data_IF_617110674272
#
_entry.id   IF_617110674272
#
_cell.length_a   1.000
_cell.length_b   1.000
_cell.length_c   1.000
_cell.angle_alpha   90.00
_cell.angle_beta   90.00
_cell.angle_gamma   90.00
#
_symmetry.space_group_name_H-M   'P 1'
#
loop_
_entity.id
_entity.type
_entity.pdbx_description
1 polymer ?
#
# COMPACT_ATOMS: atom_id res chain seq x y z
N UNK A 1 14.45 -29.82 25.98
CA UNK A 1 14.74 -29.16 24.84
C UNK A 1 15.73 -29.30 24.41
N UNK A 2 16.57 -29.21 23.29
CA UNK A 2 17.82 -29.42 22.89
C UNK A 2 18.48 -27.97 22.28
N UNK A 3 19.43 -27.97 23.16
CA UNK A 3 20.43 -26.71 22.63
C UNK A 3 20.59 -26.50 21.72
N UNK A 4 20.32 -25.47 20.93
CA UNK A 4 20.66 -25.22 19.51
C UNK A 4 21.81 -24.85 19.60
N UNK A 5 22.45 -25.56 18.96
CA UNK A 5 23.97 -25.38 18.39
C UNK A 5 24.48 -23.90 17.83
N UNK A 6 25.53 -23.20 18.38
CA UNK A 6 25.70 -21.79 18.77
C UNK A 6 27.06 -21.89 17.88
N UNK A 7 27.77 -20.43 17.88
CA UNK A 7 29.09 -20.24 16.82
C UNK A 7 29.93 -20.70 17.21
N UNK A 8 30.40 -20.57 18.83
CA UNK A 8 31.22 -21.41 19.72
C UNK A 8 31.24 -23.06 18.98
N UNK A 9 30.68 -23.98 19.17
CA UNK A 9 30.48 -24.87 18.85
C UNK A 9 30.84 -25.29 17.05
N UNK A 10 30.37 -24.27 16.21
CA UNK A 10 31.16 -24.40 15.20
C UNK A 10 32.25 -24.29 15.52
N UNK A 11 33.09 -23.12 15.79
CA UNK A 11 34.60 -22.65 15.69
C UNK A 11 35.21 -24.15 16.73
N UNK A 12 34.83 -24.57 17.14
CA UNK A 12 35.25 -25.76 18.10
C UNK A 12 35.46 -26.98 17.04
N UNK A 13 34.09 -27.52 16.55
CA UNK A 13 34.24 -28.32 15.40
C UNK A 13 35.00 -28.23 14.21
N UNK A 14 35.61 -27.28 13.67
CA UNK A 14 35.78 -26.49 12.77
C UNK A 14 37.25 -26.62 13.28
N UNK A 15 37.93 -26.30 14.31
CA UNK A 15 39.27 -26.20 14.71
C UNK A 15 39.76 -24.65 14.15
N UNK A 16 38.66 -23.67 14.72
CA UNK A 16 39.26 -22.17 13.90
C UNK A 16 38.00 -21.53 15.32
N UNK A 17 38.26 -20.26 15.34
CA UNK A 17 37.93 -18.76 15.81
C UNK A 17 36.93 -18.72 15.21
N UNK A 18 35.72 -18.31 16.25
CA UNK A 18 34.29 -17.59 16.28
C UNK A 18 34.61 -16.29 15.13
N UNK A 19 35.22 -15.62 15.30
CA UNK A 19 35.31 -14.85 13.78
C UNK A 19 35.80 -15.51 12.58
N UNK A 20 36.30 -16.52 12.48
CA UNK A 20 36.53 -17.40 11.28
C UNK A 20 35.54 -17.67 10.63
N UNK A 21 34.32 -18.50 12.14
CA UNK A 21 33.31 -18.81 11.33
C UNK A 21 32.66 -17.29 10.84
N UNK A 22 32.59 -16.24 11.84
CA UNK A 22 31.73 -15.04 11.36
C UNK A 22 32.27 -14.76 9.79
N UNK A 23 33.52 -14.89 9.60
CA UNK A 23 34.05 -14.48 8.16
C UNK A 23 33.40 -15.33 6.96
N UNK A 24 33.32 -16.45 7.70
CA UNK A 24 32.49 -17.83 6.10
C UNK A 24 31.13 -17.72 6.12
N UNK A 25 30.50 -17.23 7.03
CA UNK A 25 29.09 -17.01 7.10
C UNK A 25 28.97 -15.89 6.59
N UNK A 26 29.18 -14.45 7.19
CA UNK A 26 28.61 -12.93 6.74
C UNK A 26 29.53 -12.44 5.73
N UNK A 27 30.34 -13.38 4.86
CA UNK A 27 31.49 -12.58 3.67
C UNK A 27 31.82 -11.26 4.57
N UNK A 28 32.55 -11.71 5.46
CA UNK A 28 33.70 -10.46 6.23
C UNK A 28 34.64 -10.33 5.21
N UNK A 29 35.36 -9.44 6.11
CA UNK A 29 36.55 -8.75 5.46
C UNK A 29 37.72 -9.17 5.02
N UNK A 30 37.75 -10.24 5.87
CA UNK A 30 39.37 -10.93 5.23
C UNK A 30 38.93 -12.42 4.91
N UNK A 31 39.78 -12.44 2.96
CA UNK A 31 39.58 -13.16 3.26
C UNK A 31 39.99 -15.32 3.57
N UNK A 32 39.26 -16.17 4.35
CA UNK A 32 39.13 -16.74 4.72
C UNK A 32 39.95 -18.07 3.54
N UNK A 33 41.06 -19.35 4.29
CA UNK A 33 41.72 -19.76 3.13
C UNK A 33 41.06 -21.10 2.87
N UNK A 34 41.16 -21.54 1.89
CA UNK A 34 39.57 -22.38 0.73
C UNK A 34 39.48 -23.71 1.76
N UNK A 35 40.62 -24.39 2.96
CA UNK A 35 40.60 -25.85 3.47
C UNK A 35 39.67 -25.23 4.70
N UNK A 36 40.07 -24.07 5.26
CA UNK A 36 39.22 -23.55 6.72
C UNK A 36 37.69 -22.98 6.06
N UNK A 37 37.67 -22.50 5.36
CA UNK A 37 36.10 -22.27 4.71
C UNK A 37 35.54 -23.84 4.42
N UNK A 38 36.06 -24.68 3.84
CA UNK A 38 34.98 -26.11 3.99
C UNK A 38 35.08 -26.36 5.31
N UNK A 39 36.04 -26.45 6.04
CA UNK A 39 35.67 -27.34 7.42
C UNK A 39 34.94 -26.50 8.01
N UNK A 40 34.53 -25.37 7.83
CA UNK A 40 33.73 -24.30 8.79
C UNK A 40 31.88 -24.72 8.34
N UNK A 41 32.20 -25.08 6.66
CA UNK A 41 31.19 -25.06 6.38
C UNK A 41 30.49 -26.93 6.92
N UNK A 42 31.57 -27.85 6.47
CA UNK A 42 31.24 -28.91 7.17
C UNK A 42 31.07 -29.12 8.21
N UNK A 43 30.67 -28.63 9.38
CA UNK A 43 30.68 -28.39 10.76
C UNK A 43 29.74 -27.48 10.61
N UNK A 44 28.99 -26.32 10.00
CA UNK A 44 27.81 -26.08 10.13
C UNK A 44 26.42 -27.29 9.63
N UNK A 45 26.82 -27.95 8.30
CA UNK A 45 26.25 -29.03 8.50
C UNK A 45 25.95 -29.82 8.94
N UNK A 46 27.16 -30.06 9.91
CA UNK A 46 26.95 -31.54 10.71
C UNK A 46 26.52 -31.23 12.08
N UNK A 47 26.39 -29.62 12.08
CA UNK A 47 25.73 -28.97 13.95
C UNK A 47 24.11 -28.85 13.24
N UNK A 48 24.22 -28.95 11.88
CA UNK A 48 22.69 -28.15 11.89
C UNK A 48 22.71 -26.68 12.01
N UNK A 49 24.20 -25.76 12.58
CA UNK A 49 23.88 -24.47 12.90
C UNK A 49 23.60 -23.58 11.80
N UNK A 50 22.54 -23.01 12.40
CA UNK A 50 21.43 -21.91 11.45
C UNK A 50 22.26 -20.46 12.04
N UNK A 51 23.06 -19.41 11.35
CA UNK A 51 22.92 -18.00 11.88
C UNK A 51 22.16 -17.84 12.48
N UNK A 52 21.74 -16.74 14.23
CA UNK A 52 20.94 -16.19 14.18
C UNK A 52 20.71 -15.17 13.24
N UNK A 53 19.43 -14.75 12.82
CA UNK A 53 19.23 -13.52 12.30
C UNK A 53 19.38 -12.28 13.21
N UNK A 54 18.64 -12.34 14.36
CA UNK A 54 18.58 -11.50 15.46
C UNK A 54 20.17 -10.96 15.45
N UNK A 55 21.07 -11.85 15.63
CA UNK A 55 22.34 -11.55 16.11
C UNK A 55 23.29 -10.83 14.73
N UNK A 56 23.18 -11.57 13.48
CA UNK A 56 23.38 -10.79 12.34
C UNK A 56 23.15 -9.18 12.34
N UNK A 57 21.66 -9.31 12.60
CA UNK A 57 21.18 -7.54 12.11
C UNK A 57 21.62 -6.73 13.55
N UNK A 58 21.55 -7.64 14.60
CA UNK A 58 22.49 -6.91 14.97
C UNK A 58 23.61 -6.50 15.28
N UNK A 59 24.69 -7.18 14.52
CA UNK A 59 26.19 -7.08 13.81
C UNK A 59 26.25 -5.67 12.70
N UNK A 60 25.51 -6.14 12.04
CA UNK A 60 24.82 -4.72 10.96
C UNK A 60 24.25 -3.51 11.23
N UNK A 61 23.49 -3.57 12.37
CA UNK A 61 22.61 -2.36 12.74
C UNK A 61 21.50 -2.43 12.06
N UNK A 62 21.13 -3.64 10.95
CA UNK A 62 19.24 -3.72 10.62
C UNK A 62 19.45 -5.09 10.19
N UNK A 63 18.23 -4.71 9.91
CA UNK A 63 17.81 -6.55 9.83
C UNK A 63 17.18 -6.61 8.36
N UNK A 64 17.04 -7.41 7.87
CA UNK A 64 16.83 -7.55 6.10
C UNK A 64 15.26 -7.87 6.26
N UNK A 65 14.29 -7.03 7.10
CA UNK A 65 13.43 -7.93 7.02
C UNK A 65 12.34 -5.50 6.64
N UNK A 66 11.60 -5.40 5.28
CA UNK A 66 10.96 -4.56 5.28
C UNK A 66 9.94 -4.32 6.11
N UNK A 67 9.06 -3.57 5.99
CA UNK A 67 7.59 -3.57 7.04
C UNK A 67 6.73 -3.34 5.97
N UNK A 68 5.46 -3.37 5.97
CA UNK A 68 4.45 -2.84 5.56
C UNK A 68 3.04 -2.72 6.34
N UNK A 69 2.45 -1.96 7.10
CA UNK A 69 1.42 -1.51 7.94
C UNK A 69 0.63 -0.37 6.78
N UNK A 70 -0.84 -1.27 6.79
CA UNK A 70 -1.86 -1.10 6.15
C UNK A 70 -2.83 -0.95 7.25
N UNK A 71 -4.28 -0.47 6.18
CA UNK A 71 -5.48 -0.28 7.51
C UNK A 71 -6.43 -1.43 6.96
N UNK A 72 -5.99 -2.25 6.17
CA UNK A 72 -6.99 -3.08 6.02
C UNK A 72 -6.46 -4.01 4.32
N UNK A 73 -6.02 -5.36 4.36
CA UNK A 73 -5.54 -6.16 3.42
C UNK A 73 -6.23 -6.74 2.90
N UNK A 74 -7.82 -6.90 3.34
CA UNK A 74 -8.90 -6.87 2.10
C UNK A 74 -9.11 -6.37 0.98
N UNK A 75 -8.15 -4.77 1.18
CA UNK A 75 -8.28 -3.68 0.02
C UNK A 75 -7.51 -4.53 -1.16
N UNK A 76 -7.89 -4.29 -2.21
CA UNK A 76 -7.55 -4.92 -3.22
C UNK A 76 -5.70 -3.66 -4.04
N UNK A 77 -6.04 -2.85 -3.52
CA UNK A 77 -5.08 -2.11 -4.30
C UNK A 77 -4.13 -2.33 -3.05
N UNK A 78 -4.44 -2.39 -1.71
CA UNK A 78 -2.98 -2.80 -0.88
C UNK A 78 -2.33 -3.80 -0.88
N UNK A 79 -3.66 -4.75 -1.13
CA UNK A 79 -2.93 -6.28 -1.42
C UNK A 79 -2.20 -6.44 -2.79
N UNK A 80 -2.48 -5.60 -3.73
CA UNK A 80 -1.33 -5.74 -5.02
C UNK A 80 -0.23 -4.46 -4.25
N UNK A 81 -0.29 -3.78 -3.15
CA UNK A 81 0.92 -2.73 -3.14
C UNK A 81 1.71 -3.53 -2.19
N UNK A 82 1.42 -4.72 -1.44
CA UNK A 82 2.04 -5.45 -0.97
C UNK A 82 2.73 -6.77 -1.62
N UNK A 83 1.86 -6.84 -2.69
CA UNK A 83 2.33 -8.07 -3.69
C UNK A 83 3.70 -7.03 -4.27
N UNK A 84 4.00 -6.01 -4.88
CA UNK A 84 4.59 -5.77 -5.96
C UNK A 84 5.71 -5.35 -4.74
N UNK A 85 5.73 -4.66 -3.63
CA UNK A 85 6.84 -4.61 -2.70
C UNK A 85 7.50 -5.89 -2.46
N UNK A 86 6.34 -6.99 -2.31
CA UNK A 86 7.39 -8.21 -1.85
C UNK A 86 8.30 -8.69 -3.10
N UNK A 87 7.99 -8.65 -4.41
CA UNK A 87 8.64 -8.66 -5.14
C UNK A 87 9.50 -7.73 -5.37
N UNK A 88 9.62 -6.58 -5.36
CA UNK A 88 10.06 -5.90 -5.01
C UNK A 88 12.07 -5.52 -4.36
N UNK A 89 11.22 -6.34 -2.80
CA UNK A 89 12.63 -6.09 -1.95
C UNK A 89 13.12 -7.76 -1.93
N UNK A 90 12.16 -8.91 -2.45
CA UNK A 90 12.97 -10.28 -2.92
C UNK A 90 13.83 -10.32 -3.50
N UNK A 91 14.03 -8.94 -4.58
CA UNK A 91 14.87 -8.90 -5.66
C UNK A 91 15.96 -7.91 -4.61
N UNK A 92 16.20 -7.63 -3.55
CA UNK A 92 17.15 -7.09 -3.21
C UNK A 92 17.47 -7.95 -2.09
N UNK A 93 17.36 -9.17 -1.69
CA UNK A 93 17.48 -9.81 -0.82
C UNK A 93 16.59 -9.42 0.58
N UNK A 94 15.74 -9.15 0.51
CA UNK A 94 14.73 -8.09 1.81
C UNK A 94 13.66 -9.18 1.76
N UNK A 95 12.98 -9.32 2.96
CA UNK A 95 11.94 -9.59 3.18
C UNK A 95 10.56 -8.54 3.48
N UNK A 96 9.26 -9.01 3.15
CA UNK A 96 8.51 -8.04 3.44
C UNK A 96 7.62 -8.70 4.66
N UNK A 97 7.45 -7.89 5.85
CA UNK A 97 6.68 -8.44 6.70
C UNK A 97 5.38 -7.02 6.65
N UNK A 98 4.00 -8.12 7.31
CA UNK A 98 2.96 -7.12 6.71
C UNK A 98 2.49 -6.63 8.11
N UNK A 99 2.25 -5.38 8.20
CA UNK A 99 1.06 -5.48 9.48
C UNK A 99 -0.60 -4.83 9.00
N UNK A 100 -1.70 -5.37 9.43
CA UNK A 100 -2.67 -5.08 9.27
C UNK A 100 -3.44 -4.14 10.51
N UNK A 101 -3.84 -3.14 10.44
CA UNK A 101 -4.31 -2.45 11.69
C UNK A 101 -5.42 -2.40 11.89
N UNK A 102 -6.81 -3.12 10.89
CA UNK A 102 -7.93 -3.09 11.05
C UNK A 102 -8.55 -1.97 11.24
N UNK A 103 -7.89 -0.63 10.83
CA UNK A 103 -8.17 0.86 10.82
C UNK A 103 -8.46 1.14 12.31
N UNK A 104 -7.67 0.51 13.46
CA UNK A 104 -7.61 0.68 14.95
C UNK A 104 -6.69 1.39 14.91
N UNK A 105 -6.35 2.53 15.76
CA UNK A 105 -5.23 3.55 16.28
C UNK A 105 -4.32 2.93 17.56
N UNK A 106 -5.11 1.90 17.93
CA UNK A 106 -4.57 1.09 19.40
C UNK A 106 -3.65 0.10 18.96
N UNK A 107 -4.45 -0.56 17.69
CA UNK A 107 -3.36 -1.85 16.85
C UNK A 107 -2.18 -1.03 16.24
N UNK A 108 -2.63 -0.42 15.92
CA UNK A 108 -1.45 0.60 14.92
C UNK A 108 -0.01 0.74 15.60
N UNK A 109 -0.56 1.25 16.41
CA UNK A 109 0.68 1.90 17.55
C UNK A 109 1.25 0.55 18.33
N UNK A 110 0.67 -0.81 18.37
CA UNK A 110 1.10 -2.31 18.45
C UNK A 110 2.21 -2.47 18.02
N UNK A 111 1.77 -2.69 16.65
CA UNK A 111 2.54 -2.93 16.00
C UNK A 111 3.73 -2.38 15.49
N UNK A 112 3.28 -0.74 15.07
CA UNK A 112 4.93 -0.04 14.89
C UNK A 112 5.45 -0.33 16.07
N UNK A 113 5.25 -0.24 17.38
CA UNK A 113 6.60 -0.76 18.08
C UNK A 113 7.11 -1.91 18.10
N UNK A 114 5.94 -3.42 17.71
CA UNK A 114 6.61 -4.28 17.06
C UNK A 114 7.74 -4.35 15.99
N UNK A 115 7.19 -3.86 14.81
CA UNK A 115 8.68 -2.98 13.88
C UNK A 115 9.61 -2.74 14.64
N UNK A 116 9.92 -1.68 15.37
CA UNK A 116 10.55 -0.49 15.93
C UNK A 116 11.64 -1.75 16.85
N UNK A 117 10.81 -2.72 17.69
CA UNK A 117 11.72 -4.19 18.27
C UNK A 117 12.81 -4.98 17.32
N UNK A 118 12.16 -5.11 16.09
CA UNK A 118 12.67 -6.54 15.26
C UNK A 118 13.53 -5.35 14.43
N UNK A 119 14.14 -3.99 14.79
CA UNK A 119 14.68 -3.77 13.86
C UNK A 119 14.84 -3.68 12.81
N UNK A 120 13.25 -2.84 11.89
CA UNK A 120 13.38 -3.27 10.44
C UNK A 120 14.38 -2.40 9.78
N UNK A 121 14.58 -2.98 8.54
CA UNK A 121 14.93 -1.94 7.86
C UNK A 121 14.64 -0.59 7.04
N UNK A 122 13.16 -0.23 7.23
CA UNK A 122 12.45 0.18 6.23
C UNK A 122 10.86 0.17 6.82
N UNK A 123 9.97 1.13 6.72
CA UNK A 123 8.71 0.81 6.79
C UNK A 123 7.73 1.71 5.79
N UNK A 124 6.64 0.87 4.98
CA UNK A 124 6.14 2.17 4.57
C UNK A 124 4.27 1.97 5.38
N UNK A 125 4.20 2.84 4.88
CA UNK A 125 2.93 2.88 6.40
C UNK A 125 1.76 3.89 5.69
N UNK A 126 0.51 2.88 5.87
CA UNK A 126 -0.56 3.68 5.16
C UNK A 126 -1.79 4.25 6.50
N UNK A 127 -1.14 5.30 7.86
CA UNK A 127 -1.86 5.72 8.75
C UNK A 127 -3.26 5.87 8.69
N UNK A 128 -3.47 5.05 10.11
CA UNK A 128 -4.88 5.99 10.15
C UNK A 128 -5.10 6.75 11.26
N UNK A 129 -4.40 6.45 12.25
CA UNK A 129 -3.82 7.56 13.26
C UNK A 129 -4.06 8.96 13.08
N UNK A 130 -4.72 9.83 13.88
CA UNK A 130 -4.71 10.84 13.42
C UNK A 130 -4.60 12.03 14.88
N UNK A 131 -4.02 13.33 15.17
CA UNK A 131 -2.58 13.13 14.49
C UNK A 131 -1.38 11.97 13.93
N UNK A 132 -1.18 11.53 13.29
CA UNK A 132 0.13 10.82 13.23
C UNK A 132 1.24 10.68 14.48
N UNK A 133 1.58 9.70 15.12
CA UNK A 133 2.43 9.67 16.37
C UNK A 133 4.14 10.34 15.21
N UNK A 134 4.01 11.26 15.18
CA UNK A 134 5.38 11.76 14.97
C UNK A 134 6.70 11.38 15.65
N UNK A 135 6.51 11.20 16.88
CA UNK A 135 7.02 11.02 17.65
C UNK A 135 8.03 9.47 18.08
N UNK A 136 7.16 8.51 17.34
CA UNK A 136 7.73 7.26 17.20
C UNK A 136 8.44 7.24 15.66
N UNK A 137 8.36 8.20 15.17
CA UNK A 137 9.20 8.12 13.50
C UNK A 137 10.30 8.82 13.77
N UNK A 138 10.10 10.06 14.35
CA UNK A 138 11.43 11.04 14.59
C UNK A 138 12.58 9.78 15.29
N UNK A 139 12.31 9.18 16.37
CA UNK A 139 13.46 8.63 16.48
C UNK A 139 13.90 7.11 15.59
N UNK A 140 12.88 7.28 14.68
CA UNK A 140 12.90 5.57 13.56
C UNK A 140 15.05 5.76 13.24
N UNK A 141 15.03 4.34 13.44
CA UNK A 141 16.77 4.45 13.12
C UNK A 141 16.34 3.93 11.26
N UNK A 142 15.36 3.58 10.85
CA UNK A 142 15.26 3.41 9.34
C UNK A 142 14.50 4.50 8.72
N UNK A 143 14.26 3.87 6.98
CA UNK A 143 13.59 5.08 6.37
C UNK A 143 11.74 4.70 6.24
N UNK A 144 10.98 5.79 6.66
CA UNK A 144 9.43 5.77 6.64
C UNK A 144 9.32 6.04 5.22
N UNK A 145 8.13 5.63 4.71
CA UNK A 145 7.53 5.98 3.63
C UNK A 145 6.00 5.79 3.93
N UNK A 146 5.57 7.00 3.82
CA UNK A 146 3.89 7.60 4.45
C UNK A 146 3.50 7.32 2.99
N UNK A 147 2.22 6.60 2.78
CA UNK A 147 1.48 6.22 2.38
C UNK A 147 -0.14 6.89 1.58
N UNK A 148 -0.16 7.86 2.76
CA UNK A 148 -0.84 8.82 2.91
C UNK A 148 -0.88 10.06 3.42
N UNK A 149 -1.18 11.31 3.47
CA UNK A 149 -0.88 12.24 3.64
C UNK A 149 -1.77 12.43 5.08
N UNK A 150 -0.98 12.90 6.45
CA UNK A 150 -1.36 13.38 7.84
C UNK A 150 -2.28 14.45 7.63
N UNK A 151 -3.15 14.85 8.07
CA UNK A 151 -3.82 16.03 8.04
C UNK A 151 -3.02 16.85 9.54
N UNK A 152 -3.22 18.09 8.87
CA UNK A 152 -2.62 19.43 9.31
C UNK A 152 -1.31 19.42 9.73
N UNK A 153 -0.34 18.18 9.08
CA UNK A 153 1.47 18.56 9.24
C UNK A 153 1.86 18.46 8.36
N UNK A 154 2.59 19.59 8.03
CA UNK A 154 4.02 19.86 6.72
C UNK A 154 4.99 19.20 7.76
N UNK A 155 5.25 17.84 7.39
CA UNK A 155 6.71 17.18 7.93
C UNK A 155 7.60 18.02 7.18
N UNK A 156 8.34 18.87 8.13
CA UNK A 156 9.60 19.51 7.82
C UNK A 156 10.36 18.24 7.26
N UNK A 157 11.57 18.74 5.98
CA UNK A 157 12.45 17.86 5.71
C UNK A 157 12.98 17.07 6.76
N UNK A 158 12.86 15.57 6.96
CA UNK A 158 13.30 15.20 7.92
C UNK A 158 13.63 14.07 6.78
N UNK A 159 15.35 13.72 7.09
CA UNK A 159 15.97 13.14 6.09
C UNK A 159 15.59 11.80 5.92
N UNK A 160 15.10 11.16 6.05
CA UNK A 160 14.69 9.40 6.80
C UNK A 160 13.16 9.38 6.20
N UNK A 161 11.97 10.29 6.33
CA UNK A 161 10.86 10.69 6.39
C UNK A 161 10.23 11.02 4.65
N UNK A 162 9.65 10.03 4.15
CA UNK A 162 9.50 10.46 2.85
C UNK A 162 8.25 10.28 2.24
N UNK A 163 7.32 11.21 1.47
CA UNK A 163 5.64 10.68 1.28
C UNK A 163 5.74 10.24 -0.09
N UNK A 164 4.86 9.50 -0.16
CA UNK A 164 4.23 9.04 -1.62
C UNK A 164 2.61 9.62 -1.84
N UNK A 165 2.70 10.37 -2.37
CA UNK A 165 1.73 11.32 -2.77
C UNK A 165 0.65 10.80 -3.91
N UNK A 166 0.16 10.26 -3.82
CA UNK A 166 -1.33 9.76 -4.78
C UNK A 166 -2.15 11.40 -4.61
N UNK A 167 -2.26 12.18 -6.15
CA UNK A 167 -2.93 12.76 -6.47
C UNK A 167 -4.31 12.65 -6.51
N UNK A 168 -5.15 12.49 -5.16
CA UNK A 168 -6.41 12.17 -4.87
C UNK A 168 -7.55 12.83 -5.30
N UNK A 169 -6.91 14.20 -5.12
CA UNK A 169 -8.32 15.25 -6.20
C UNK A 169 -7.99 15.31 -7.64
N UNK A 170 -7.00 15.24 -8.35
CA UNK A 170 -6.42 15.53 -9.44
C UNK A 170 -7.18 13.57 -9.96
N UNK A 171 -7.33 12.80 -9.46
CA UNK A 171 -8.18 11.24 -9.73
C UNK A 171 -8.92 11.65 -9.63
N UNK A 172 -9.73 11.95 -9.10
CA UNK A 172 -11.45 12.22 -8.74
C UNK A 172 -11.96 13.52 -9.78
N UNK A 173 -11.36 14.42 -10.08
CA UNK A 173 -11.60 15.34 -11.12
C UNK A 173 -11.48 14.53 -12.29
N UNK A 174 -10.54 14.07 -12.69
CA UNK A 174 -10.62 13.02 -13.85
C UNK A 174 -11.74 11.88 -14.31
N UNK A 175 -11.97 11.27 -12.99
CA UNK A 175 -12.77 10.29 -12.74
C UNK A 175 -14.17 11.26 -13.33
N UNK A 176 -14.64 12.10 -12.37
CA UNK A 176 -15.64 13.17 -12.77
C UNK A 176 -15.82 13.79 -14.60
N UNK A 177 -15.08 14.46 -14.71
CA UNK A 177 -14.52 14.46 -16.31
C UNK A 177 -15.03 13.58 -17.19
N UNK A 178 -14.62 12.74 -17.08
CA UNK A 178 -14.78 11.25 -18.02
C UNK A 178 -16.46 11.22 -17.77
N UNK A 179 -16.89 11.38 -16.49
CA UNK A 179 -18.55 11.17 -16.70
C UNK A 179 -19.39 12.04 -17.23
N UNK A 180 -18.75 13.21 -17.28
CA UNK A 180 -19.29 14.45 -17.84
C UNK A 180 -18.96 14.30 -19.60
N UNK A 181 -18.00 13.75 -20.35
CA UNK A 181 -17.65 13.84 -22.10
C UNK A 181 -18.74 12.59 -22.14
N UNK A 182 -19.45 12.08 -21.49
CA UNK A 182 -20.47 10.91 -22.05
C UNK A 182 -21.48 11.35 -21.47
N UNK A 183 -21.77 12.47 -21.25
CA UNK A 183 -23.22 13.50 -21.22
C UNK A 183 -24.19 13.37 -20.08
N UNK A 184 -23.35 12.98 -18.75
CA UNK A 184 -23.56 12.84 -17.21
C UNK A 184 -24.30 14.10 -16.51
N UNK A 185 -25.10 14.45 -16.24
CA UNK A 185 -25.36 15.96 -15.89
C UNK A 185 -25.38 15.73 -14.31
N UNK A 186 -25.78 14.74 -14.00
CA UNK A 186 -25.92 14.52 -12.09
C UNK A 186 -25.09 13.80 -11.39
N UNK A 187 -24.37 14.09 -11.64
CA UNK A 187 -23.20 13.17 -11.03
C UNK A 187 -22.71 13.06 -9.18
N UNK A 188 -22.96 12.19 -9.10
CA UNK A 188 -22.87 11.67 -6.87
C UNK A 188 -21.43 11.19 -6.95
N UNK A 189 -21.17 11.58 -5.38
CA UNK A 189 -19.94 11.30 -5.05
C UNK A 189 -19.95 9.58 -3.74
N UNK A 190 -19.96 8.56 -4.11
CA UNK A 190 -19.88 7.67 -3.17
C UNK A 190 -18.26 7.82 -1.87
N UNK A 191 -18.19 8.59 -0.98
CA UNK A 191 -16.93 9.07 -0.54
C UNK A 191 -16.40 7.89 0.31
N UNK A 192 -15.67 8.27 1.27
CA UNK A 192 -14.79 7.58 2.69
C UNK A 192 -15.84 7.89 3.53
N UNK A 193 -14.97 7.80 4.80
CA UNK A 193 -15.25 8.29 6.26
C UNK A 193 -15.08 9.48 6.19
N UNK A 194 -15.97 10.22 6.74
CA UNK A 194 -15.68 12.22 7.37
C UNK A 194 -14.23 11.68 8.11
N UNK A 195 -13.65 12.96 7.88
CA UNK A 195 -12.22 13.28 8.27
C UNK A 195 -11.52 12.89 8.07
N UNK A 196 -11.26 11.65 6.99
CA UNK A 196 -10.71 10.99 6.04
C UNK A 196 -9.64 11.67 4.96
N UNK A 197 -8.60 12.32 4.84
CA UNK A 197 -7.59 13.40 4.09
C UNK A 197 -8.41 12.81 2.96
N UNK A 198 -8.02 12.05 2.53
CA UNK A 198 -8.54 11.02 0.86
C UNK A 198 -9.96 11.54 0.53
N UNK A 199 -10.58 11.13 1.14
CA UNK A 199 -11.90 11.64 0.88
C UNK A 199 -12.18 13.16 1.00
N UNK A 200 -11.73 13.77 1.62
CA UNK A 200 -11.83 15.60 1.24
C UNK A 200 -10.99 15.50 0.17
N UNK A 201 -10.16 15.29 -0.27
CA UNK A 201 -9.33 15.50 -1.28
C UNK A 201 -10.09 15.10 -3.06
N UNK A 202 -10.41 14.04 -2.25
CA UNK A 202 -11.29 13.18 -3.53
C UNK A 202 -12.65 14.31 -3.87
N UNK A 203 -13.55 14.91 -2.73
CA UNK A 203 -14.60 15.47 -2.96
C UNK A 203 -14.41 16.63 -3.60
N UNK A 204 -13.21 17.13 -3.28
CA UNK A 204 -12.91 18.39 -3.96
C UNK A 204 -12.31 17.99 -4.99
N UNK A 205 -11.94 16.99 -5.81
CA UNK A 205 -11.52 16.57 -7.11
C UNK A 205 -12.80 16.84 -7.86
N UNK A 206 -13.84 15.58 -7.37
CA UNK A 206 -14.98 16.13 -7.60
C UNK A 206 -15.91 17.18 -8.25
N UNK A 207 -15.96 18.45 -6.81
CA UNK A 207 -16.51 19.67 -6.56
C UNK A 207 -15.83 20.85 -7.95
N UNK A 208 -14.58 20.48 -8.10
CA UNK A 208 -13.30 21.06 -9.02
C UNK A 208 -14.71 20.82 -10.59
N UNK A 209 -14.47 19.26 -10.91
CA UNK A 209 -14.99 19.12 -12.31
C UNK A 209 -16.31 19.81 -12.73
N UNK A 210 -17.11 19.37 -11.66
CA UNK A 210 -18.60 19.81 -11.58
C UNK A 210 -18.69 21.47 -11.76
N UNK A 211 -17.90 22.20 -10.69
CA UNK A 211 -17.91 23.61 -10.98
C UNK A 211 -16.96 24.01 -12.45
N UNK A 212 -15.79 23.38 -13.11
CA UNK A 212 -15.38 23.99 -14.26
C UNK A 212 -16.57 23.49 -15.52
N UNK A 213 -17.42 22.57 -15.21
CA UNK A 213 -18.79 22.47 -16.50
C UNK A 213 -20.07 23.29 -15.92
N UNK A 214 -19.65 24.00 -15.13
CA UNK A 214 -20.79 25.04 -14.44
C UNK A 214 -22.39 23.99 -14.14
N UNK A 215 -22.20 23.08 -13.18
CA UNK A 215 -22.97 22.44 -12.79
C UNK A 215 -23.20 21.99 -11.49
N UNK A 216 -24.23 21.73 -10.78
CA UNK A 216 -24.71 21.85 -9.76
C UNK A 216 -23.83 20.46 -8.93
N UNK A 217 -23.66 20.98 -7.61
CA UNK A 217 -22.99 19.32 -6.70
C UNK A 217 -23.97 18.44 -7.04
N UNK A 218 -23.74 17.26 -6.75
CA UNK A 218 -24.76 16.29 -6.54
C UNK A 218 -24.59 15.84 -5.31
N UNK A 219 -25.43 14.73 -4.97
CA UNK A 219 -25.50 14.07 -3.85
C UNK A 219 -23.75 13.43 -3.30
N UNK A 220 -23.54 13.66 -2.12
CA UNK A 220 -22.38 13.30 -1.68
C UNK A 220 -21.96 12.11 0.13
N UNK A 221 -22.27 10.98 -0.54
CA UNK A 221 -22.38 9.71 0.25
C UNK A 221 -21.38 9.27 0.83
N UNK A 222 -21.36 9.57 2.49
CA UNK A 222 -20.20 8.90 3.12
C UNK A 222 -20.51 7.49 3.23
N UNK A 223 -19.46 6.60 3.56
CA UNK A 223 -19.67 5.26 4.35
C UNK A 223 -17.78 4.91 3.88
N UNK A 224 -18.12 3.92 4.81
CA UNK A 224 -16.60 2.85 4.99
C UNK A 224 -15.84 2.47 3.75
N UNK A 225 -14.59 2.28 3.66
CA UNK A 225 -13.95 1.72 2.25
C UNK A 225 -14.14 0.47 2.37
N UNK A 226 -15.03 -0.04 2.65
CA UNK A 226 -15.50 -1.20 2.28
C UNK A 226 -16.98 -1.98 1.31
N UNK A 227 -16.79 -3.49 0.97
CA UNK A 227 -18.32 -3.79 0.08
C UNK A 227 -19.98 -3.35 1.01
N UNK A 228 -19.16 -3.53 2.08
CA UNK A 228 -20.78 -2.84 2.94
C UNK A 228 -20.68 -1.11 2.69
N UNK A 229 -20.42 -0.80 2.65
CA UNK A 229 -20.20 0.43 2.47
C UNK A 229 -20.58 0.97 1.53
N UNK A 230 -20.31 0.64 0.16
CA UNK A 230 -20.86 0.23 -1.12
C UNK A 230 -22.58 0.03 -0.83
N UNK A 231 -22.60 -0.97 -0.61
CA UNK A 231 -24.34 -1.80 -0.85
C UNK A 231 -25.06 -0.17 0.65
N UNK A 232 -24.67 -0.42 1.72
CA UNK A 232 -25.29 1.32 2.30
C UNK A 232 -25.13 2.24 1.41
N UNK A 233 -24.30 2.44 0.51
CA UNK A 233 -24.81 4.18 -0.23
C UNK A 233 -25.56 3.46 -1.10
N UNK A 234 -25.62 2.42 -1.92
CA UNK A 234 -27.07 2.39 -2.88
C UNK A 234 -28.66 2.95 -2.81
N UNK A 235 -29.00 2.85 -1.89
CA UNK A 235 -30.45 3.34 -1.79
C UNK A 235 -30.50 4.69 -1.62
N UNK A 236 -29.75 5.49 -0.94
CA UNK A 236 -29.27 7.29 -0.78
C UNK A 236 -29.16 7.31 -2.40
N UNK A 237 -28.19 6.87 -3.29
CA UNK A 237 -28.17 7.03 -4.71
C UNK A 237 -28.98 6.55 -5.64
N UNK A 238 -29.59 5.59 -5.48
CA UNK A 238 -30.75 5.92 -6.30
C UNK A 238 -32.03 7.09 -5.95
N UNK A 239 -32.26 7.09 -4.62
CA UNK A 239 -33.14 8.31 -3.97
C UNK A 239 -32.78 9.99 -4.63
N UNK A 240 -31.22 9.66 -5.03
CA UNK A 240 -30.62 10.81 -5.49
C UNK A 240 -31.18 11.03 -6.55
N UNK A 241 -31.76 10.60 -7.92
CA UNK A 241 -31.93 10.95 -9.07
C UNK A 241 -30.56 11.22 -9.48
N UNK A 242 -29.58 10.88 -9.72
CA UNK A 242 -28.19 10.72 -9.95
C UNK A 242 -28.17 9.77 -11.33
N UNK A 243 -27.59 10.03 -11.89
CA UNK A 243 -27.04 9.59 -13.68
C UNK A 243 -25.86 8.45 -13.64
N UNK A 244 -24.89 9.05 -12.80
CA UNK A 244 -23.78 9.17 -12.72
C UNK A 244 -23.28 9.29 -11.45
N UNK A 245 -21.99 7.76 -11.04
CA UNK A 245 -21.33 7.96 -9.65
C UNK A 245 -19.69 7.95 -9.40
N UNK A 246 -18.84 8.84 -9.12
CA UNK A 246 -17.64 8.48 -8.75
C UNK A 246 -17.63 7.85 -7.52
N UNK A 247 -17.01 6.45 -7.46
CA UNK A 247 -17.30 5.71 -6.52
C UNK A 247 -15.67 5.66 -5.73
N UNK A 248 -14.99 6.23 -4.54
CA UNK A 248 -14.33 6.29 -3.87
C UNK A 248 -13.19 5.03 -3.86
N UNK A 249 -13.57 3.83 -4.09
CA UNK A 249 -12.58 2.62 -4.10
C UNK A 249 -13.51 1.56 -5.24
N UNK A 250 -12.65 0.38 -5.40
CA UNK A 250 -13.07 -0.41 -5.85
C UNK A 250 -13.83 -1.44 -5.04
N UNK A 251 -13.81 -1.35 -3.73
CA UNK A 251 -14.59 -2.27 -2.13
C UNK A 251 -15.78 -1.97 -2.83
N UNK A 252 -15.84 -0.39 -2.35
CA UNK A 252 -17.59 0.22 -2.54
C UNK A 252 -18.29 0.00 -3.80
N UNK A 253 -17.30 0.35 -5.28
CA UNK A 253 -18.06 0.09 -6.08
C UNK A 253 -18.75 -1.54 -6.37
N UNK A 254 -17.43 -2.60 -5.89
CA UNK A 254 -18.50 -3.91 -5.93
C UNK A 254 -19.14 -3.95 -5.10
N UNK A 255 -19.74 -3.49 -3.72
CA UNK A 255 -21.02 -3.53 -3.10
C UNK A 255 -22.08 -2.77 -3.45
N UNK A 256 -21.79 -1.75 -4.20
CA UNK A 256 -22.53 -0.35 -4.98
C UNK A 256 -23.13 -1.30 -6.33
N UNK A 257 -22.36 -1.99 -7.13
CA UNK A 257 -22.63 -2.90 -7.97
C UNK A 257 -23.65 -3.61 -7.83
N UNK A 258 -23.37 -4.58 -6.86
CA UNK A 258 -24.70 -5.65 -6.21
C UNK A 258 -25.74 -5.19 -5.89
N UNK A 259 -25.77 -3.87 -5.14
CA UNK A 259 -27.57 -3.29 -4.92
C UNK A 259 -27.73 -2.89 -5.91
N UNK A 260 -27.04 -2.00 -6.49
CA UNK A 260 -28.09 -1.49 -7.99
C UNK A 260 -28.66 -2.51 -8.64
N UNK A 261 -28.08 -3.81 -9.11
CA UNK A 261 -27.97 -4.99 -10.03
C UNK A 261 -29.46 -5.49 -8.85
N UNK A 262 -29.62 -6.10 -7.63
CA UNK A 262 -30.61 -6.30 -7.24
C UNK A 262 -31.82 -5.21 -7.04
N UNK A 263 -31.60 -4.10 -7.35
CA UNK A 263 -32.63 -3.48 -7.30
C UNK A 263 -33.23 -3.13 -9.08
N UNK A 264 -32.76 -3.54 -9.91
CA UNK A 264 -33.00 -3.55 -11.31
C UNK A 264 -32.30 -2.51 -12.20
N UNK A 265 -30.85 -1.87 -11.30
CA UNK A 265 -30.62 -0.25 -11.88
C UNK A 265 -29.63 -0.93 -12.54
N UNK A 266 -29.93 -0.38 -14.10
CA UNK A 266 -28.72 -0.85 -14.98
C UNK A 266 -27.73 0.01 -15.44
N UNK A 267 -26.34 -0.27 -15.40
CA UNK A 267 -24.97 0.21 -15.15
C UNK A 267 -25.05 -0.20 -16.69
N UNK A 268 -24.25 0.51 -17.64
CA UNK A 268 -24.09 2.20 -17.07
C UNK A 268 -25.88 2.95 -17.84
N UNK A 269 -26.26 2.53 -18.32
CA UNK A 269 -27.68 2.98 -19.02
C UNK A 269 -28.52 4.03 -17.87
N UNK A 270 -28.43 3.84 -16.88
CA UNK A 270 -29.30 4.69 -15.83
C UNK A 270 -28.08 5.30 -14.83
N UNK A 271 -27.42 4.60 -14.47
CA UNK A 271 -26.39 4.94 -13.34
C UNK A 271 -25.12 4.95 -14.16
N UNK A 272 -24.26 5.92 -14.63
CA UNK A 272 -23.14 5.03 -15.02
C UNK A 272 -21.73 5.53 -13.38
N UNK A 273 -20.83 4.12 -13.68
CA UNK A 273 -19.89 4.30 -12.39
C UNK A 273 -18.31 4.26 -12.79
N UNK A 274 -17.99 5.18 -12.16
CA UNK A 274 -16.07 5.56 -12.58
C UNK A 274 -15.42 5.20 -10.93
N UNK A 275 -14.90 4.41 -10.71
CA UNK A 275 -13.80 3.74 -9.44
C UNK A 275 -12.59 4.73 -9.15
N UNK A 276 -12.30 4.94 -8.49
CA UNK A 276 -11.05 5.19 -7.99
C UNK A 276 -9.88 4.27 -7.23
N UNK A 277 -8.74 4.15 -7.47
CA UNK A 277 -8.07 2.95 -6.76
C UNK A 277 -8.30 1.66 -7.45
N UNK A 278 -8.67 1.64 -8.62
CA UNK A 278 -8.78 0.20 -9.16
C UNK A 278 -7.84 -0.62 -9.51
N UNK A 279 -8.32 -2.08 -9.40
CA UNK A 279 -7.01 -2.75 -9.81
C UNK A 279 -7.10 -3.97 -11.14
N UNK A 280 -6.56 -5.03 -10.90
CA UNK A 280 -6.89 -5.71 -12.25
C UNK A 280 -8.15 -6.58 -12.04
N UNK A 281 -8.52 -6.37 -10.61
CA UNK A 281 -10.16 -6.95 -10.22
C UNK A 281 -11.23 -6.18 -10.85
N UNK A 282 -11.26 -4.35 -11.32
CA UNK A 282 -12.27 -4.06 -12.17
C UNK A 282 -12.50 -4.32 -13.51
N UNK A 283 -11.65 -5.28 -14.06
CA UNK A 283 -12.08 -5.79 -14.95
C UNK A 283 -12.99 -6.93 -15.13
N UNK A 284 -13.02 -7.95 -13.84
CA UNK A 284 -13.63 -9.19 -13.57
C UNK A 284 -15.06 -8.76 -13.22
N UNK A 285 -15.24 -6.97 -12.24
CA UNK A 285 -16.66 -6.66 -12.01
C UNK A 285 -17.69 -7.13 -13.23
N UNK A 286 -18.86 -6.90 -12.91
CA UNK A 286 -20.12 -6.85 -13.84
C UNK A 286 -20.76 -5.48 -13.48
N UNK A 287 -21.15 -4.43 -14.72
CA UNK A 287 -20.02 -4.74 -15.67
C UNK A 287 -18.87 -4.46 -15.65
N UNK A 288 -18.11 -4.33 -16.07
CA UNK A 288 -16.01 -4.15 -16.16
C UNK A 288 -16.21 -2.83 -15.79
N UNK A 289 -15.23 -2.51 -14.34
CA UNK A 289 -15.73 -1.22 -13.99
C UNK A 289 -14.37 -0.05 -14.41
N UNK A 290 -14.82 0.91 -15.39
CA UNK A 290 -14.04 2.06 -15.30
C UNK A 290 -13.35 2.30 -14.13
N UNK A 291 -12.20 2.66 -13.80
CA UNK A 291 -11.43 3.28 -12.95
C UNK A 291 -10.55 4.13 -13.21
N UNK A 292 -10.23 4.95 -12.11
CA UNK A 292 -8.35 5.85 -12.25
C UNK A 292 -8.05 4.74 -11.69
N UNK A 293 -6.59 4.29 -11.85
CA UNK A 293 -5.79 3.33 -11.58
C UNK A 293 -4.48 3.89 -10.72
N UNK A 294 -4.23 3.74 -9.67
CA UNK A 294 -2.80 4.17 -9.42
C UNK A 294 -1.60 3.00 -9.68
N UNK A 295 -0.64 3.36 -10.70
CA UNK A 295 0.43 2.73 -10.74
C UNK A 295 1.38 1.92 -10.08
N UNK A 296 0.84 0.95 -9.19
CA UNK A 296 1.27 0.25 -8.03
C UNK A 296 2.66 -0.25 -8.13
N UNK A 297 2.89 -0.90 -9.00
CA UNK A 297 4.52 -1.25 -9.79
C UNK A 297 5.51 -0.16 -9.16
N UNK A 298 5.09 1.46 -9.90
CA UNK A 298 5.87 2.35 -10.29
C UNK A 298 6.24 2.71 -8.74
N UNK A 299 4.74 2.63 -7.82
CA UNK A 299 5.02 2.82 -6.17
C UNK A 299 6.28 2.29 -5.46
N UNK A 300 5.83 0.48 -5.62
CA UNK A 300 6.55 -0.45 -5.05
C UNK A 300 8.23 -0.06 -5.21
N UNK A 301 8.58 0.34 -6.68
CA UNK A 301 9.80 0.68 -7.09
C UNK A 301 10.17 2.04 -6.93
N UNK A 302 9.87 2.54 -6.41
CA UNK A 302 9.71 3.94 -5.76
C UNK A 302 10.05 3.78 -4.52
N UNK A 303 9.00 3.09 -3.47
CA UNK A 303 9.49 2.41 -2.01
C UNK A 303 10.71 2.24 -1.73
N UNK A 304 10.98 1.13 -2.84
CA UNK A 304 12.25 0.31 -2.41
C UNK A 304 13.49 0.81 -2.36
N UNK A 305 13.46 2.05 -3.59
CA UNK A 305 14.84 3.16 -4.20
C UNK A 305 14.98 4.05 -2.84
N UNK A 306 14.16 4.45 -2.26
CA UNK A 306 14.11 5.23 -1.34
C UNK A 306 14.62 4.52 -0.40
N UNK A 307 14.05 3.89 0.53
CA UNK A 307 14.59 2.15 1.44
C UNK A 307 16.18 1.95 1.38
N UNK A 308 16.63 1.50 0.31
CA UNK A 308 17.50 1.27 -0.35
C UNK A 308 18.76 2.43 -0.27
N UNK A 309 18.34 3.61 -0.67
CA UNK A 309 19.42 4.98 -1.07
C UNK A 309 19.84 4.70 -1.88
N UNK A 310 19.13 4.57 -3.16
CA UNK A 310 19.25 4.74 -4.64
C UNK A 310 18.59 5.96 -4.62
N UNK A 311 17.55 6.34 -4.43
CA UNK A 311 16.47 7.09 -4.27
C UNK A 311 16.63 8.27 -2.83
N UNK A 312 16.72 9.78 -2.90
CA UNK A 312 16.52 10.38 -1.60
C UNK A 312 15.47 11.72 -2.04
N UNK A 313 14.75 11.36 -2.67
CA UNK A 313 13.70 12.27 -2.93
C UNK A 313 12.49 12.60 -1.71
N UNK A 314 12.42 13.78 -1.88
CA UNK A 314 11.53 14.46 -0.15
C UNK A 314 10.17 14.12 -0.37
N UNK A 315 9.53 13.91 -1.85
CA UNK A 315 8.55 13.53 -2.33
C UNK A 315 8.08 12.79 -3.22
N UNK A 316 7.41 11.47 -3.15
CA UNK A 316 7.67 10.61 -4.55
C UNK A 316 6.04 10.28 -5.02
N UNK A 317 6.35 10.99 -6.31
CA UNK A 317 4.64 11.28 -7.18
C UNK A 317 4.80 10.52 -7.98
N UNK A 318 3.19 9.86 -7.83
CA UNK A 318 2.57 8.81 -9.04
C UNK A 318 2.18 9.56 -9.81
N UNK A 319 1.65 9.44 -11.46
CA UNK A 319 0.39 9.83 -11.91
C UNK A 319 -0.40 8.73 -12.09
N UNK A 320 -1.74 9.04 -11.40
CA UNK A 320 -3.19 8.38 -11.82
C UNK A 320 -3.37 7.79 -13.12
N UNK A 321 -3.94 6.98 -13.72
CA UNK A 321 -4.14 7.10 -15.04
C UNK A 321 -5.90 6.24 -15.23
N UNK A 322 -6.04 6.72 -16.12
CA UNK A 322 -8.03 6.37 -16.45
C UNK A 322 -8.14 5.11 -17.29
N UNK A 323 -8.33 3.98 -16.75
CA UNK A 323 -8.78 2.72 -17.41
C UNK A 323 -10.14 2.55 -17.56
N UNK A 324 -10.94 2.80 -19.40
CA UNK A 324 -11.96 2.93 -19.68
C UNK A 324 -12.39 1.32 -19.70
N UNK A 325 -13.76 1.03 -19.06
CA UNK A 325 -13.93 -0.25 -19.18
C UNK A 325 -15.77 -0.11 -19.60
N UNK A 326 -16.41 -0.81 -19.06
CA UNK A 326 -18.02 -0.97 -19.75
C UNK A 326 -19.02 0.10 -18.92
N UNK A 327 -18.34 0.09 -17.63
CA UNK A 327 -19.38 0.73 -16.39
C UNK A 327 -19.63 2.47 -16.52
N UNK A 328 -18.94 2.92 -17.20
CA UNK A 328 -19.00 4.33 -17.49
C UNK A 328 -20.06 4.68 -19.28
N UNK A 329 -20.21 3.35 -19.66
CA UNK A 329 -21.06 3.63 -21.08
C UNK A 329 -19.48 3.66 -22.15
N UNK A 330 -18.08 3.49 -22.01
CA UNK A 330 -17.42 3.21 -22.90
C UNK A 330 -17.76 1.58 -23.62
N UNK A 331 -17.08 1.66 -24.86
CA UNK A 331 -17.35 0.82 -25.73
C UNK A 331 -16.18 -0.51 -25.17
N UNK A 332 -16.45 -1.67 -24.25
CA UNK A 332 -15.21 -2.14 -23.79
C UNK A 332 -15.31 -3.63 -24.85
N UNK A 333 -13.97 -4.17 -25.10
CA UNK A 333 -13.77 -5.47 -25.86
C UNK A 333 -12.49 -5.67 -24.82
N UNK A 334 -13.06 -6.92 -24.34
CA UNK A 334 -12.09 -7.96 -23.13
C UNK A 334 -10.72 -8.07 -24.75
N UNK A 335 -9.49 -7.68 -24.51
CA UNK A 335 -8.53 -7.89 -25.70
C UNK A 335 -8.76 -9.71 -24.67
N UNK A 336 -8.52 -10.93 -25.94
CA UNK A 336 -8.23 -12.12 -25.94
C UNK A 336 -6.81 -12.23 -25.76
#
# INVERSE_FOLDING_TARGET
MAKQPTRDDVARLAGTSTAVVSYVVNGGPRNVRPETRKRVLEAIEQLGYRPNASAQSLSRGRSDLFALLVPDLANPYLAELAQRLEEEFFRRDMVLVVGDSHDDQDRESTILEAFRRQQIAGLAWYGVTQPLPLDLLEDASFPVVLLNEPDGHRMGNHPRITRLVADEQEAARVATEHLLQHGRARVAMVAGPKGRHNARERIRGWRLALREAGLEEGAVIHGPFTRAGGVQAAQTLIDSGADAVVVSNELQATGLLRELHCAGVAVPEEIAIVALNGTALSEFLWPPVTSVDVPVSSQAEAIADFVTGTDRAHDLSVTSRLTKRASCGCSYSSKE
#
